data_IF_934194678025
#
_entry.id   IF_934194678025
#
_cell.length_a   1.000
_cell.length_b   1.000
_cell.length_c   1.000
_cell.angle_alpha   90.00
_cell.angle_beta   90.00
_cell.angle_gamma   90.00
#
_symmetry.space_group_name_H-M   'P 1'
#
loop_
_entity.id
_entity.type
_entity.pdbx_description
1 polymer ?
#
# COMPACT_ATOMS: atom_id res chain seq x y z
N UNK A 1 14.91 8.08 -6.93
CA UNK A 1 13.35 7.55 -6.85
C UNK A 1 13.87 5.96 -7.50
N UNK A 2 14.38 4.71 -6.65
CA UNK A 2 14.28 3.20 -7.18
C UNK A 2 12.65 3.10 -7.23
N UNK A 3 12.21 2.56 -8.38
CA UNK A 3 11.08 1.93 -8.35
C UNK A 3 11.62 0.27 -8.50
N UNK A 4 11.09 -0.34 -7.46
CA UNK A 4 10.74 -1.48 -7.16
C UNK A 4 10.24 -2.32 -8.22
N UNK A 5 11.09 -2.91 -9.12
CA UNK A 5 10.59 -3.47 -10.59
C UNK A 5 9.86 -4.93 -9.93
N UNK A 6 9.85 -5.32 -9.10
CA UNK A 6 8.83 -6.46 -8.29
C UNK A 6 7.19 -5.65 -8.16
N UNK A 7 7.32 -5.15 -8.24
CA UNK A 7 5.61 -4.17 -8.43
C UNK A 7 4.76 -3.67 -9.09
N UNK A 8 3.68 -4.18 -9.41
CA UNK A 8 2.42 -4.14 -10.73
C UNK A 8 2.01 -3.69 -9.96
N UNK A 9 1.43 -2.39 -10.72
CA UNK A 9 0.35 -1.50 -10.76
C UNK A 9 -0.85 -1.50 -11.51
N UNK A 10 -1.66 -1.77 -11.55
CA UNK A 10 -3.60 -1.47 -11.92
C UNK A 10 -4.30 -0.64 -11.65
N UNK A 11 -4.70 -0.11 -12.36
CA UNK A 11 -5.36 1.14 -12.35
C UNK A 11 -6.81 0.61 -13.17
N UNK A 12 -8.10 0.66 -12.45
CA UNK A 12 -8.98 0.30 -13.06
C UNK A 12 -10.28 1.37 -13.10
N UNK A 13 -10.09 2.31 -14.04
CA UNK A 13 -10.93 3.79 -14.23
C UNK A 13 -12.27 3.87 -14.15
N UNK A 14 -12.99 2.59 -14.63
CA UNK A 14 -14.09 2.19 -14.45
C UNK A 14 -15.17 2.09 -13.23
N UNK A 15 -14.03 1.99 -12.13
CA UNK A 15 -14.49 1.67 -10.43
C UNK A 15 -13.15 2.57 -10.04
N UNK A 16 -12.51 3.59 -10.44
CA UNK A 16 -11.77 4.43 -9.47
C UNK A 16 -11.05 3.15 -8.56
N UNK A 17 -10.40 2.09 -8.87
CA UNK A 17 -9.57 1.17 -7.83
C UNK A 17 -8.06 1.09 -8.26
N UNK A 18 -7.39 1.22 -7.32
CA UNK A 18 -5.86 1.31 -7.91
C UNK A 18 -5.78 0.08 -7.35
N UNK A 19 -4.82 -1.14 -8.23
CA UNK A 19 -4.46 -2.40 -7.21
C UNK A 19 -2.84 -2.00 -7.59
N UNK A 20 -2.50 -3.17 -6.71
CA UNK A 20 -0.63 -2.62 -5.78
C UNK A 20 -0.64 -4.56 -5.74
N UNK A 21 -0.03 -5.34 -7.00
CA UNK A 21 0.53 -6.57 -7.02
C UNK A 21 1.79 -6.59 -6.48
N UNK A 22 2.13 -7.36 -5.63
CA UNK A 22 4.03 -7.24 -5.35
C UNK A 22 4.24 -8.72 -5.74
N UNK A 23 4.73 -8.63 -7.04
CA UNK A 23 5.18 -9.80 -8.27
C UNK A 23 5.60 -10.84 -7.90
N UNK A 24 7.03 -10.69 -6.22
CA UNK A 24 7.11 -11.56 -5.62
C UNK A 24 6.65 -12.63 -4.64
N UNK A 25 5.01 -12.20 -5.17
CA UNK A 25 4.06 -13.47 -4.87
C UNK A 25 3.90 -14.14 -5.60
N UNK A 26 4.15 -16.22 -4.92
CA UNK A 26 4.02 -17.38 -5.82
C UNK A 26 2.94 -17.35 -5.79
N UNK A 27 2.48 -17.98 -7.21
CA UNK A 27 0.47 -18.83 -7.51
C UNK A 27 0.61 -19.40 -6.12
N UNK A 28 -0.42 -19.20 -5.38
CA UNK A 28 -0.76 -19.67 -4.05
C UNK A 28 -1.73 -19.41 -3.38
N UNK A 29 -2.84 -20.21 -2.54
CA UNK A 29 -4.04 -19.39 -1.98
C UNK A 29 -3.78 -18.31 -1.22
N UNK A 30 -4.22 -17.46 -1.56
CA UNK A 30 -4.54 -16.27 -1.48
C UNK A 30 -5.80 -16.01 -0.52
N UNK A 31 -5.54 -16.17 1.13
CA UNK A 31 -6.27 -16.06 2.46
C UNK A 31 -6.90 -14.61 1.67
N UNK A 32 -8.29 -14.75 1.56
CA UNK A 32 -9.57 -13.31 1.47
C UNK A 32 -9.22 -12.66 2.17
N UNK A 33 -8.90 -11.92 1.90
CA UNK A 33 -8.29 -10.44 3.07
C UNK A 33 -9.46 -9.57 3.60
N UNK A 34 -9.67 -9.02 5.34
CA UNK A 34 -10.60 -8.33 5.76
C UNK A 34 -10.61 -7.05 5.95
N UNK A 35 -10.93 -6.36 5.32
CA UNK A 35 -11.03 -5.18 4.84
C UNK A 35 -10.01 -4.18 6.32
N UNK A 36 -9.35 -3.55 6.00
CA UNK A 36 -8.36 -2.91 6.46
C UNK A 36 -9.16 -1.66 7.45
N UNK A 37 -9.68 -0.97 6.24
CA UNK A 37 -10.99 0.06 5.95
C UNK A 37 -11.73 0.02 4.82
N UNK A 38 -12.92 0.59 4.65
CA UNK A 38 -14.20 0.74 3.54
C UNK A 38 -12.80 0.99 2.53
N UNK A 39 -11.87 1.35 2.60
CA UNK A 39 -11.31 2.25 1.47
C UNK A 39 -9.95 1.33 0.72
N UNK A 40 -9.37 0.07 1.69
CA UNK A 40 -8.68 -0.27 1.57
C UNK A 40 -8.61 -2.09 1.86
N UNK A 41 -8.86 -2.88 1.23
CA UNK A 41 -8.09 -4.12 0.80
C UNK A 41 -6.81 -4.53 0.96
N UNK A 42 -6.23 -6.01 1.19
CA UNK A 42 -4.61 -5.86 1.76
C UNK A 42 -4.45 -7.79 1.90
N UNK A 43 -4.60 -8.17 0.44
CA UNK A 43 -4.11 -9.55 0.43
C UNK A 43 -2.98 -10.04 1.10
N UNK A 44 -3.25 -11.65 1.73
CA UNK A 44 -2.15 -12.08 2.49
C UNK A 44 -1.34 -13.37 1.89
N UNK A 45 -0.27 -13.86 1.68
CA UNK A 45 0.15 -15.19 1.46
C UNK A 45 -0.48 -15.80 2.55
N UNK A 46 0.27 -17.48 2.80
CA UNK A 46 0.00 -18.30 3.93
C UNK A 46 0.88 -17.84 5.30
N UNK A 47 2.17 -17.19 4.66
CA UNK A 47 2.83 -16.69 5.74
C UNK A 47 2.32 -15.41 6.38
N UNK A 48 1.20 -14.71 5.69
CA UNK A 48 0.79 -13.33 6.77
C UNK A 48 1.44 -12.45 6.21
N UNK A 49 2.25 -12.44 5.01
CA UNK A 49 2.88 -11.03 4.04
C UNK A 49 2.19 -10.73 3.10
N UNK A 50 1.94 -9.19 2.98
CA UNK A 50 1.18 -8.51 2.34
C UNK A 50 1.58 -8.93 0.28
N UNK A 51 0.95 -9.50 -0.29
CA UNK A 51 0.90 -10.09 -1.56
C UNK A 51 0.21 -8.99 -2.43
N UNK A 52 -1.27 -8.23 -1.98
CA UNK A 52 -1.87 -7.77 -2.98
C UNK A 52 -2.62 -6.57 -2.18
N UNK A 53 -3.02 -5.42 -2.70
CA UNK A 53 -3.28 -4.13 -2.24
C UNK A 53 -4.20 -3.53 -3.08
N UNK A 54 -5.77 -3.83 -2.83
CA UNK A 54 -6.75 -2.50 -3.69
C UNK A 54 -7.17 -1.79 -2.90
N UNK A 55 -7.04 -0.48 -3.58
CA UNK A 55 -7.71 0.84 -2.81
C UNK A 55 -8.92 1.45 -3.60
N UNK A 56 -9.94 2.07 -3.24
CA UNK A 56 -10.86 2.37 -3.53
C UNK A 56 -11.18 3.98 -3.88
N UNK A 57 -11.37 4.65 -4.51
CA UNK A 57 -12.11 6.43 -4.57
C UNK A 57 -10.89 6.75 -4.58
N UNK A 58 -9.77 7.01 -5.20
CA UNK A 58 -8.44 7.55 -5.17
C UNK A 58 -8.01 8.65 -5.95
N UNK A 59 -7.80 9.76 -5.61
CA UNK A 59 -7.93 11.01 -6.61
C UNK A 59 -6.09 10.77 -7.57
N UNK A 60 -5.79 10.02 -8.24
CA UNK A 60 -5.28 9.76 -9.75
C UNK A 60 -3.77 9.47 -9.70
N UNK A 61 -3.17 10.19 -8.45
CA UNK A 61 -1.47 10.45 -8.38
C UNK A 61 -0.86 9.54 -7.51
N UNK A 62 -0.79 8.49 -7.98
CA UNK A 62 0.31 7.39 -6.95
C UNK A 62 2.03 7.71 -7.25
N UNK A 63 2.31 8.04 -6.08
CA UNK A 63 3.78 7.92 -5.86
C UNK A 63 4.01 7.06 -4.89
N UNK A 64 5.37 6.22 -5.16
CA UNK A 64 5.61 4.97 -4.49
C UNK A 64 7.20 5.25 -4.54
N UNK A 65 7.77 5.05 -3.14
CA UNK A 65 8.74 4.89 -2.57
C UNK A 65 9.43 3.82 -1.70
N UNK A 66 10.50 3.05 -1.86
CA UNK A 66 10.63 1.99 -0.99
C UNK A 66 12.19 2.98 -0.79
N UNK A 67 12.48 2.91 1.03
CA UNK A 67 13.59 3.48 1.14
C UNK A 67 14.20 2.59 2.10
N UNK A 68 15.25 2.01 1.62
CA UNK A 68 15.72 0.78 2.32
C UNK A 68 16.64 1.13 3.37
N UNK A 69 17.11 2.10 3.89
CA UNK A 69 17.88 2.65 5.06
C UNK A 69 16.91 2.32 6.37
N UNK A 70 15.61 2.79 6.12
CA UNK A 70 14.37 2.82 7.25
C UNK A 70 13.57 1.42 6.85
N UNK A 71 14.04 0.67 5.63
CA UNK A 71 12.70 -0.40 5.17
C UNK A 71 11.51 -0.25 5.36
N UNK A 72 11.32 1.22 4.66
CA UNK A 72 9.53 1.45 4.62
C UNK A 72 9.42 1.61 2.85
N UNK A 73 8.28 0.76 3.00
CA UNK A 73 7.19 1.41 1.67
C UNK A 73 6.39 2.19 2.05
N UNK A 74 6.11 3.22 1.10
CA UNK A 74 5.77 4.43 0.79
C UNK A 74 4.88 4.41 -0.22
N UNK A 75 3.37 4.41 -0.18
CA UNK A 75 2.43 4.97 -1.11
C UNK A 75 1.36 5.86 -1.14
N UNK A 76 1.73 7.18 -1.67
CA UNK A 76 0.56 8.24 -1.73
C UNK A 76 -0.05 8.52 -2.98
N UNK A 77 -0.86 8.44 -2.32
CA UNK A 77 -2.57 9.06 -3.35
C UNK A 77 -2.58 10.30 -4.19
N UNK A 78 -1.79 11.34 -3.28
CA UNK A 78 -1.50 12.71 -4.18
C UNK A 78 0.05 13.10 -4.56
N UNK A 79 -0.07 13.62 -5.54
CA UNK A 79 1.42 14.68 -5.56
C UNK A 79 1.38 15.73 -4.37
N UNK A 80 0.51 15.85 -3.56
CA UNK A 80 0.99 17.15 -2.93
C UNK A 80 1.01 15.86 -1.39
N UNK A 81 2.09 15.92 -1.11
CA UNK A 81 2.98 15.69 0.32
C UNK A 81 2.10 17.09 0.75
N UNK A 82 1.12 17.21 1.39
CA UNK A 82 0.10 18.28 2.32
C UNK A 82 1.12 18.30 3.42
N UNK A 83 2.18 19.81 4.08
CA UNK A 83 3.00 19.82 4.46
C UNK A 83 2.61 19.21 5.85
N UNK A 84 1.02 18.79 6.36
CA UNK A 84 0.94 18.55 7.64
C UNK A 84 0.32 17.69 7.25
N UNK A 85 1.13 15.89 6.77
CA UNK A 85 0.00 14.85 7.19
C UNK A 85 0.56 14.41 8.84
N UNK A 86 -0.91 13.81 8.67
CA UNK A 86 -0.83 13.05 10.19
C UNK A 86 -0.38 11.04 9.91
N UNK A 87 0.40 10.46 10.96
CA UNK A 87 0.16 9.16 10.78
C UNK A 87 -0.74 8.72 11.54
N UNK A 88 -2.05 7.48 11.24
CA UNK A 88 -2.32 7.09 12.03
C UNK A 88 -2.14 5.54 11.76
N UNK A 89 -1.94 4.81 12.87
CA UNK A 89 -1.76 3.05 13.02
C UNK A 89 -3.16 2.81 12.29
N UNK A 90 -2.45 1.45 11.58
CA UNK A 90 -4.07 0.82 10.83
C UNK A 90 -3.81 -0.30 11.48
N UNK A 91 -2.57 -1.04 11.31
CA UNK A 91 -2.05 -2.44 11.65
C UNK A 91 -0.69 -2.55 12.91
N UNK A 92 -0.28 -3.24 12.87
CA UNK A 92 0.53 -3.45 13.46
C UNK A 92 2.04 -3.24 12.41
N UNK A 93 1.83 -3.44 11.21
CA UNK A 93 3.00 -2.97 10.33
C UNK A 93 2.86 -2.37 9.49
N UNK A 94 1.50 -1.30 9.02
CA UNK A 94 1.19 -0.15 8.52
C UNK A 94 0.26 1.21 9.37
N UNK A 95 0.29 2.11 9.17
CA UNK A 95 -0.07 3.46 9.28
C UNK A 95 -0.77 4.19 7.83
N UNK A 96 -1.54 4.60 8.07
CA UNK A 96 -2.67 5.80 7.10
C UNK A 96 -1.71 7.42 7.49
N UNK A 97 -1.30 7.46 6.57
CA UNK A 97 -1.33 9.29 5.86
C UNK A 97 -2.26 9.82 6.17
N UNK A 98 -2.89 10.53 6.65
CA UNK A 98 -4.53 11.50 6.64
C UNK A 98 -4.18 12.49 6.27
N UNK A 99 -4.85 13.06 5.51
CA UNK A 99 -4.46 14.82 5.20
C UNK A 99 -5.48 15.20 6.17
N UNK A 100 -5.11 16.85 6.28
CA UNK A 100 -5.82 18.02 6.93
C UNK A 100 -7.57 17.68 7.07
N UNK A 101 -7.94 17.10 6.03
CA UNK A 101 -9.43 16.70 6.15
C UNK A 101 -9.70 15.19 7.00
N UNK A 102 -8.79 14.24 7.50
CA UNK A 102 -9.03 13.34 8.01
C UNK A 102 -8.92 12.16 6.92
N UNK A 103 -8.67 12.36 5.71
CA UNK A 103 -8.59 11.32 4.43
C UNK A 103 -7.38 10.76 4.37
N UNK A 104 -7.50 9.18 3.87
CA UNK A 104 -6.14 8.74 3.75
C UNK A 104 -5.88 9.19 2.38
N UNK A 105 -4.43 9.72 2.76
CA UNK A 105 -3.55 10.24 1.35
C UNK A 105 -2.65 9.73 1.48
N UNK A 106 -2.03 8.60 1.68
CA UNK A 106 -1.24 8.07 1.75
C UNK A 106 -0.98 6.31 2.49
N UNK A 107 -0.39 5.55 2.77
CA UNK A 107 0.22 4.35 2.82
C UNK A 107 1.47 4.29 3.82
N UNK A 108 1.93 3.75 4.62
CA UNK A 108 3.19 3.20 5.50
C UNK A 108 3.38 1.56 5.24
N UNK A 109 4.08 1.11 5.54
CA UNK A 109 4.44 -0.14 5.80
C UNK A 109 6.38 0.35 6.52
N UNK A 110 5.77 -0.29 7.69
CA UNK A 110 7.22 -0.50 8.12
C UNK A 110 8.09 -1.92 8.40
N UNK A 111 9.18 -1.78 8.72
CA UNK A 111 9.79 -3.17 8.45
C UNK A 111 9.36 -4.05 6.98
N UNK A 112 9.29 -3.12 5.65
CA UNK A 112 8.92 -3.64 4.40
C UNK A 112 9.40 -4.57 4.17
N UNK A 113 10.34 -5.35 4.12
CA UNK A 113 11.06 -6.03 3.67
C UNK A 113 11.10 -7.83 4.71
N UNK A 114 10.05 -7.72 5.36
CA UNK A 114 9.60 -8.59 6.27
C UNK A 114 8.39 -8.46 5.94
N UNK A 115 7.43 -7.78 5.67
CA UNK A 115 6.04 -7.67 5.63
C UNK A 115 6.08 -7.93 4.11
N UNK A 116 6.20 -7.33 3.30
CA UNK A 116 6.18 -7.31 1.73
C UNK A 116 6.89 -8.31 1.35
N UNK A 117 5.98 -9.15 0.75
CA UNK A 117 6.26 -10.92 -0.03
C UNK A 117 7.72 -10.37 -0.62
N UNK A 118 9.08 -10.97 -0.66
CA UNK A 118 10.49 -11.11 -1.17
C UNK A 118 11.08 -12.55 -1.39
N UNK A 119 11.16 -12.74 -2.10
CA UNK A 119 12.58 -13.45 -2.40
C UNK A 119 13.74 -12.60 -2.36
#
# INVERSE_FOLDING_TARGET
>A
MLFRSDVVFRYSPDVDHLTIYFRKAKPGVIRESDPIDNDVIVDLDEKGKVVHMTTFRIPIVLSVNYDENLDTFKVFFSLIEDEEMKTEKASEYMKYYLNKKGKIAGLLFENASEIISSE
#
